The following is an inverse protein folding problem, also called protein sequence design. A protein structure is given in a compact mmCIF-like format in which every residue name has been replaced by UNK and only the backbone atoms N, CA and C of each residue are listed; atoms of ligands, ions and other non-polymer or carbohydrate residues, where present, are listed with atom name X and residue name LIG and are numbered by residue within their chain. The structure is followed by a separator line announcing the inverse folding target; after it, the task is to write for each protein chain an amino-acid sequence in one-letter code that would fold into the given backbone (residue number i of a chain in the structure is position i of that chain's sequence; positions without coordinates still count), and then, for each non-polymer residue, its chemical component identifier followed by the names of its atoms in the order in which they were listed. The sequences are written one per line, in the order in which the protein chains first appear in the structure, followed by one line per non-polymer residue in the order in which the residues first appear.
data_IF_300489941448
#
_entry.id   IF_300489941448
#
_cell.length_a   1.000
_cell.length_b   1.000
_cell.length_c   1.000
_cell.angle_alpha   90.00
_cell.angle_beta   90.00
_cell.angle_gamma   90.00
#
_symmetry.space_group_name_H-M   'P 1'
#
loop_
_entity.id
_entity.type
_entity.pdbx_description
1 polymer ?
#
# COMPACT_ATOMS: atom_id res chain seq x y z
N UNK A 1 24.54 2.43 16.96
CA UNK A 1 23.98 1.39 15.57
C UNK A 1 22.79 0.96 15.75
N UNK A 2 22.27 1.79 15.62
CA UNK A 2 20.12 1.24 15.87
C UNK A 2 19.94 0.44 14.76
N UNK A 3 19.70 -0.65 15.31
CA UNK A 3 19.31 -2.07 14.46
C UNK A 3 18.14 -2.14 14.95
N UNK A 4 17.05 -1.27 14.74
CA UNK A 4 15.70 -1.82 15.77
C UNK A 4 14.41 -1.33 14.74
N UNK A 5 14.50 -0.93 13.98
CA UNK A 5 13.09 -0.26 13.19
C UNK A 5 13.38 -1.71 12.14
N UNK A 6 13.56 -3.24 12.21
CA UNK A 6 13.06 -4.41 12.36
C UNK A 6 11.63 -4.76 11.83
N UNK A 7 10.76 -4.05 11.59
CA UNK A 7 9.71 -4.32 10.63
C UNK A 7 8.43 -5.77 10.92
N UNK A 8 8.03 -5.45 12.25
CA UNK A 8 6.98 -6.44 12.35
C UNK A 8 6.02 -5.91 12.08
N UNK A 9 4.67 -6.94 11.53
CA UNK A 9 3.61 -6.51 10.27
C UNK A 9 2.75 -5.06 10.80
N UNK A 10 3.23 -4.98 12.28
CA UNK A 10 3.05 -3.77 12.34
C UNK A 10 3.62 -2.28 11.57
N UNK A 11 4.93 -2.48 11.17
CA UNK A 11 5.25 -1.60 9.83
C UNK A 11 4.92 -1.52 8.47
N UNK A 12 3.90 -2.74 8.47
CA UNK A 12 3.13 -2.73 7.46
C UNK A 12 1.58 -2.21 7.46
N UNK A 13 1.19 -2.18 8.77
CA UNK A 13 -0.02 -1.60 9.64
C UNK A 13 -1.47 -2.23 8.49
N UNK A 14 -1.31 -2.82 7.46
CA UNK A 14 -2.51 -3.49 7.13
C UNK A 14 -3.16 -4.86 7.93
N UNK A 15 -2.71 -4.79 9.13
CA UNK A 15 -2.80 -5.71 10.18
C UNK A 15 -4.03 -5.13 11.73
N UNK A 16 -5.15 -5.18 11.00
CA UNK A 16 -6.62 -5.71 11.35
C UNK A 16 -6.36 -6.91 12.25
N UNK A 17 -7.19 -6.91 13.09
CA UNK A 17 -7.14 -8.76 13.88
C UNK A 17 -7.41 -9.64 12.50
N UNK A 18 -8.47 -9.30 11.79
CA UNK A 18 -8.45 -10.00 10.59
C UNK A 18 -7.27 -11.13 10.31
N UNK A 19 -6.42 -9.99 10.01
CA UNK A 19 -4.65 -10.71 8.96
C UNK A 19 -4.20 -11.10 10.68
N UNK A 20 -4.32 -11.40 11.43
CA UNK A 20 -3.97 -11.90 12.26
C UNK A 20 -4.13 -13.27 12.67
N UNK A 21 -5.56 -13.48 12.53
CA UNK A 21 -6.70 -14.80 12.04
C UNK A 21 -6.06 -15.38 11.02
N UNK A 22 -5.66 -14.89 9.84
CA UNK A 22 -5.68 -15.90 8.91
C UNK A 22 -3.99 -15.67 8.92
N UNK A 23 -3.26 -15.75 9.27
CA UNK A 23 -1.88 -15.64 9.38
C UNK A 23 -1.49 -16.79 10.07
N UNK A 24 -2.59 -17.27 11.54
CA UNK A 24 -2.28 -18.20 11.80
C UNK A 24 -2.57 -19.32 11.13
N UNK A 25 -3.20 -19.60 9.73
CA UNK A 25 -3.47 -20.74 9.15
C UNK A 25 -2.98 -20.98 8.20
N UNK A 26 -1.50 -20.26 7.89
CA UNK A 26 -1.05 -20.65 6.86
C UNK A 26 0.66 -20.57 6.97
N UNK A 27 1.85 -21.85 7.08
CA UNK A 27 3.03 -21.65 7.33
C UNK A 27 3.88 -21.22 6.29
N UNK A 28 2.80 -20.73 5.16
CA UNK A 28 3.96 -20.20 3.52
C UNK A 28 3.28 -19.17 3.35
N UNK A 29 2.87 -18.05 4.11
CA UNK A 29 3.26 -16.92 4.24
C UNK A 29 4.39 -16.52 4.47
N UNK A 30 5.22 -15.30 3.39
CA UNK A 30 6.19 -14.98 3.62
C UNK A 30 6.51 -14.32 4.87
N UNK A 31 7.17 -15.14 6.18
CA UNK A 31 7.84 -14.19 7.21
C UNK A 31 7.99 -12.38 6.92
N UNK A 32 7.45 -11.71 7.61
CA UNK A 32 8.39 -10.46 7.67
C UNK A 32 9.63 -10.32 7.57
N UNK A 33 10.59 -11.14 8.60
CA UNK A 33 11.64 -11.39 8.71
C UNK A 33 12.08 -11.97 7.25
N UNK A 34 11.64 -11.98 6.32
CA UNK A 34 12.52 -12.87 4.78
C UNK A 34 12.28 -11.49 4.04
N UNK A 35 10.76 -10.70 3.94
CA UNK A 35 10.77 -9.58 3.58
C UNK A 35 11.08 -8.54 3.19
N UNK A 36 12.01 -8.31 1.67
CA UNK A 36 13.18 -7.31 1.80
C UNK A 36 12.75 -5.73 1.58
N UNK A 37 13.06 -4.91 1.26
CA UNK A 37 12.44 -3.41 1.34
C UNK A 37 12.59 -3.46 -0.24
N UNK A 38 11.20 -3.04 -1.10
CA UNK A 38 11.60 -2.86 -2.55
C UNK A 38 11.37 -4.67 -2.96
N UNK A 39 10.77 -5.50 -2.28
CA UNK A 39 9.76 -6.68 -2.63
C UNK A 39 8.35 -5.99 -3.22
N UNK A 40 7.70 -5.35 -2.48
CA UNK A 40 6.41 -4.95 -2.54
C UNK A 40 6.49 -3.81 -3.26
N UNK A 41 5.39 -3.41 -4.23
CA UNK A 41 5.31 -2.24 -5.17
C UNK A 41 3.84 -1.76 -5.52
N UNK A 42 3.54 -1.03 -4.53
CA UNK A 42 2.08 -0.09 -5.34
C UNK A 42 1.77 0.72 -6.73
N UNK A 43 0.84 -0.23 -7.29
CA UNK A 43 0.86 0.64 -8.60
C UNK A 43 -0.73 1.69 -8.32
N UNK A 44 -0.31 3.23 -8.60
CA UNK A 44 -1.23 3.75 -8.01
C UNK A 44 -2.20 4.07 -8.91
N UNK A 45 -2.64 3.48 -10.27
CA UNK A 45 -4.01 3.61 -10.95
C UNK A 45 -4.69 2.84 -10.36
N UNK A 46 -4.55 1.80 -9.69
CA UNK A 46 -4.99 1.08 -8.68
C UNK A 46 -5.19 0.45 -7.38
N UNK A 47 -4.09 1.30 -6.66
CA UNK A 47 -3.82 0.86 -5.40
C UNK A 47 -3.72 -0.76 -4.93
N UNK A 48 -3.42 -1.98 -6.44
CA UNK A 48 -2.78 -2.63 -5.93
C UNK A 48 -1.45 -3.03 -5.33
N UNK A 49 -1.20 -3.97 -4.96
CA UNK A 49 -0.06 -4.33 -4.52
C UNK A 49 0.70 -5.41 -5.85
N UNK A 50 2.13 -5.48 -6.07
CA UNK A 50 2.69 -5.94 -7.14
C UNK A 50 4.11 -6.07 -7.15
N UNK A 51 4.64 -7.36 -7.00
CA UNK A 51 5.89 -7.88 -7.16
C UNK A 51 6.96 -6.84 -7.94
N UNK A 52 7.78 -6.31 -7.00
CA UNK A 52 8.84 -5.34 -8.03
C UNK A 52 9.17 -5.69 -8.95
N UNK A 53 9.66 -5.08 -10.05
CA UNK A 53 10.10 -5.27 -11.49
C UNK A 53 11.72 -6.09 -11.25
N UNK A 54 11.99 -5.68 -10.22
CA UNK A 54 13.66 -6.01 -10.31
C UNK A 54 14.23 -7.67 -9.89
N UNK A 55 12.44 -7.83 -9.01
CA UNK A 55 13.05 -9.34 -8.26
C UNK A 55 13.19 -10.42 -9.23
N UNK A 56 14.06 -11.67 -8.77
CA UNK A 56 13.91 -12.95 -9.46
C UNK A 56 12.89 -13.22 -9.75
N UNK A 57 12.67 -14.48 -10.38
CA UNK A 57 10.93 -14.95 -10.60
C UNK A 57 10.38 -16.44 -9.37
N UNK A 58 11.52 -16.35 -8.76
CA UNK A 58 11.19 -17.37 -6.96
C UNK A 58 10.96 -16.32 -6.32
N UNK A 59 11.22 -14.78 -5.79
CA UNK A 59 10.71 -14.02 -5.24
C UNK A 59 9.64 -13.38 -5.37
N UNK A 60 9.49 -12.95 -6.77
CA UNK A 60 8.25 -12.42 -7.47
C UNK A 60 7.11 -13.20 -7.43
N UNK A 61 7.16 -14.94 -7.40
CA UNK A 61 6.30 -15.89 -7.00
C UNK A 61 6.02 -15.65 -5.60
N UNK A 62 7.16 -15.44 -4.45
CA UNK A 62 6.50 -15.70 -3.03
C UNK A 62 5.50 -13.94 -2.88
N UNK A 63 5.98 -12.83 -3.57
CA UNK A 63 5.27 -11.78 -3.13
C UNK A 63 3.78 -11.91 -3.52
N UNK A 64 3.45 -12.95 -4.88
CA UNK A 64 1.93 -12.41 -5.85
C UNK A 64 1.63 -13.40 -4.41
N UNK A 65 2.49 -14.77 -3.98
CA UNK A 65 1.56 -15.72 -3.36
C UNK A 65 0.91 -15.46 -1.69
N UNK A 66 2.24 -14.30 -1.20
CA UNK A 66 1.39 -13.41 -0.22
C UNK A 66 0.49 -13.00 0.14
N UNK A 67 0.36 -11.87 -1.16
CA UNK A 67 -0.35 -11.20 -2.19
C UNK A 67 -2.14 -11.62 -1.99
N UNK A 68 -1.92 -12.89 -2.62
CA UNK A 68 -2.77 -13.70 -2.56
C UNK A 68 -3.75 -14.14 -1.82
N UNK A 69 -2.45 -15.08 -0.79
CA UNK A 69 -3.57 -15.22 0.36
C UNK A 69 -3.42 -14.66 1.74
N UNK A 70 -2.83 -13.48 1.93
CA UNK A 70 -3.39 -12.23 2.45
C UNK A 70 -4.22 -11.78 2.07
N UNK A 71 -4.88 -11.73 0.82
CA UNK A 71 -5.83 -11.20 0.11
C UNK A 71 -5.68 -9.81 0.19
N UNK A 72 -4.37 -9.18 0.25
CA UNK A 72 -4.18 -7.57 0.15
C UNK A 72 -4.82 -6.70 -0.95
N UNK A 73 -5.41 -7.72 -2.17
CA UNK A 73 -5.65 -6.60 -3.17
C UNK A 73 -7.61 -7.63 -3.61
N UNK A 74 -7.52 -8.56 -2.92
CA UNK A 74 -8.79 -9.11 -3.14
C UNK A 74 -10.14 -8.68 -2.49
N UNK A 75 -9.38 -7.92 -1.06
CA UNK A 75 -10.39 -7.46 -0.24
C UNK A 75 -10.29 -5.83 -0.65
N UNK A 76 -11.99 -5.50 -1.19
CA UNK A 76 -11.76 -4.22 -1.22
C UNK A 76 -11.79 -3.06 -0.49
N UNK A 77 -11.73 -3.60 0.73
CA UNK A 77 -11.21 -2.42 2.77
C UNK A 77 -9.80 -2.15 2.25
N UNK A 78 -9.02 -3.45 2.01
CA UNK A 78 -7.64 -2.81 1.85
C UNK A 78 -7.08 -1.72 0.79
N UNK A 79 -7.37 -2.23 -0.56
CA UNK A 79 -7.51 -1.42 -1.60
C UNK A 79 -8.11 -0.08 -1.35
N UNK A 80 -8.85 0.22 -0.46
CA UNK A 80 -10.21 1.41 -0.74
C UNK A 80 -9.29 2.36 0.41
N UNK A 81 -8.73 1.44 1.54
CA UNK A 81 -8.17 2.30 2.47
C UNK A 81 -6.52 3.11 2.16
N UNK A 82 -5.86 1.94 1.11
CA UNK A 82 -5.03 2.62 0.79
C UNK A 82 -5.01 4.06 -0.66
N UNK A 83 -6.03 3.51 -1.47
CA UNK A 83 -6.57 4.61 -1.86
C UNK A 83 -7.39 5.86 -1.20
N UNK A 84 -7.94 5.93 -0.23
CA UNK A 84 -8.48 7.03 0.39
C UNK A 84 -6.67 8.00 1.87
N UNK A 85 -6.45 6.99 1.50
CA UNK A 85 -4.75 7.69 2.15
C UNK A 85 -4.18 8.17 1.07
N UNK A 86 -3.89 7.92 -0.22
CA UNK A 86 -3.13 8.67 -1.31
C UNK A 86 -4.35 10.20 -1.68
N UNK A 87 -5.41 9.66 -1.79
CA UNK A 87 -6.38 10.53 -1.79
C UNK A 87 -6.62 12.10 -0.74
N UNK A 88 -6.53 11.64 0.65
CA UNK A 88 -6.04 12.57 1.46
C UNK A 88 -4.57 13.47 1.51
N UNK A 89 -3.61 12.21 1.33
CA UNK A 89 -2.36 13.20 0.60
C UNK A 89 -2.28 13.94 -0.67
N UNK A 90 -2.98 13.71 -1.56
CA UNK A 90 -3.39 14.61 -2.38
C UNK A 90 -4.13 16.13 -2.40
N UNK A 91 -5.00 15.82 -1.73
CA UNK A 91 -5.51 16.94 -1.28
C UNK A 91 -5.08 17.88 -0.35
N UNK A 92 -4.09 17.53 0.56
CA UNK A 92 -3.27 18.01 1.59
C UNK A 92 -4.24 17.93 2.71
N UNK A 93 -4.54 17.23 2.78
CA UNK A 93 -5.82 16.64 4.19
C UNK A 93 -4.77 15.52 4.83
N UNK A 94 -3.64 14.89 4.72
CA UNK A 94 -2.88 14.36 4.89
C UNK A 94 -1.45 14.60 5.02
N UNK A 95 -0.55 14.51 5.87
CA UNK A 95 0.96 15.14 5.65
C UNK A 95 1.92 14.14 5.53
N UNK A 96 2.68 14.49 4.77
CA UNK A 96 4.05 13.01 4.46
C UNK A 96 4.40 12.53 5.83
N UNK A 97 4.49 13.54 7.11
CA UNK A 97 5.17 13.06 8.10
C UNK A 97 3.82 11.69 8.80
N UNK A 98 2.41 12.13 8.68
CA UNK A 98 1.25 11.76 9.03
C UNK A 98 1.18 10.45 8.23
N UNK A 99 1.86 10.14 6.76
CA UNK A 99 1.99 9.01 6.36
C UNK A 99 2.78 7.93 6.35
N UNK A 100 3.77 8.42 7.56
CA UNK A 100 4.74 8.04 7.40
C UNK A 100 4.54 7.12 8.45
N UNK A 101 3.65 8.03 9.71
CA UNK A 101 3.40 7.46 10.71
C UNK A 101 2.58 6.53 10.79
N UNK A 102 1.36 6.50 9.95
CA UNK A 102 -0.50 5.91 9.70
C UNK A 102 0.12 4.73 8.90
N UNK A 103 1.14 5.16 7.61
CA UNK A 103 0.74 4.81 6.08
C UNK A 103 2.56 4.08 5.64
N UNK A 104 3.32 3.94 6.95
CA UNK A 104 4.83 3.72 6.60
C UNK A 104 5.18 3.34 4.94
N UNK A 105 4.89 1.95 4.88
CA UNK A 105 4.79 1.42 3.44
C UNK A 105 4.26 2.42 1.92
N UNK A 106 2.89 2.90 2.36
CA UNK A 106 2.93 4.00 1.38
C UNK A 106 3.58 5.45 0.87
N UNK A 107 3.88 5.35 2.25
CA UNK A 107 5.16 6.81 2.37
C UNK A 107 6.17 6.02 1.58
N UNK A 108 6.86 4.95 2.21
CA UNK A 108 8.02 4.76 1.23
C UNK A 108 7.43 4.65 -0.14
N UNK A 109 6.91 4.31 -0.48
CA UNK A 109 6.35 4.29 -2.20
C UNK A 109 6.27 5.29 -2.36
N UNK A 110 5.06 6.49 -2.22
CA UNK A 110 5.65 7.80 -2.68
C UNK A 110 6.68 8.25 -3.06
N UNK A 111 7.73 8.28 -1.66
CA UNK A 111 9.22 8.54 -1.61
C UNK A 111 9.96 7.75 -3.47
N UNK A 112 10.07 6.26 -3.09
CA UNK A 112 10.27 5.36 -3.98
C UNK A 112 10.35 5.97 -5.17
N UNK A 113 8.72 5.90 -5.98
CA UNK A 113 8.25 6.25 -7.23
C UNK A 113 8.27 7.98 -7.75
N UNK A 114 8.44 8.53 -6.84
CA UNK A 114 8.91 9.88 -7.14
C UNK A 114 7.26 10.25 -7.58
N UNK A 115 6.25 10.01 -6.35
CA UNK A 115 4.84 10.37 -6.82
C UNK A 115 4.88 11.30 -7.03
N UNK A 116 5.25 12.79 -6.32
CA UNK A 116 4.61 14.19 -6.41
C UNK A 116 5.23 14.50 -7.92
N UNK A 117 6.12 14.25 -8.35
CA UNK A 117 7.05 14.41 -9.95
C UNK A 117 6.02 13.83 -10.68
N UNK A 118 5.35 11.91 -10.92
CA UNK A 118 5.19 11.63 -11.32
C UNK A 118 3.34 11.49 -11.64
N UNK A 119 3.08 11.31 -10.23
CA UNK A 119 1.68 10.94 -10.33
C UNK A 119 0.74 12.73 -9.56
N UNK A 120 1.26 13.55 -8.73
CA UNK A 120 0.21 13.98 -8.19
C UNK A 120 0.02 14.99 -9.04
N UNK A 121 0.20 15.61 -10.04
CA UNK A 121 -0.39 16.82 -11.24
C UNK A 121 -1.74 15.83 -11.68
N UNK A 122 -1.34 15.14 -12.13
CA UNK A 122 -2.39 14.14 -12.70
C UNK A 122 -3.72 13.71 -11.84
N UNK A 123 -3.36 13.46 -10.53
CA UNK A 123 -4.28 13.00 -9.57
C UNK A 123 -5.20 14.39 -9.01
N UNK A 124 -4.38 15.49 -8.83
CA UNK A 124 -5.26 17.14 -8.44
C UNK A 124 -6.18 17.51 -10.09
N UNK A 125 -5.23 17.21 -11.15
CA UNK A 125 -6.60 17.19 -12.09
C UNK A 125 -7.65 16.58 -12.36
N UNK A 126 -7.77 15.44 -11.59
CA UNK A 126 -8.58 14.26 -11.94
C UNK A 126 -9.87 14.90 -10.80
N UNK A 127 -9.08 14.78 -9.96
CA UNK A 127 -9.97 15.29 -8.14
C UNK A 127 -10.66 16.45 -8.90
N UNK A 128 -10.21 17.39 -9.77
CA UNK A 128 -11.02 18.57 -10.19
C UNK A 128 -12.29 18.26 -10.92
N UNK A 129 -12.89 17.36 -11.62
CA UNK A 129 -13.63 16.71 -12.56
C UNK A 129 -14.63 16.67 -11.42
N UNK A 130 -15.76 17.34 -11.36
CA UNK A 130 -17.45 17.19 -10.66
C UNK A 130 -17.74 15.62 -10.63
N UNK A 131 -17.70 15.19 -11.92
CA UNK A 131 -18.19 13.68 -12.35
C UNK A 131 -17.64 12.57 -11.34
N UNK A 132 -15.93 12.90 -11.87
CA UNK A 132 -14.94 11.73 -11.07
C UNK A 132 -15.09 12.12 -9.35
N UNK A 133 -15.25 13.59 -9.18
CA UNK A 133 -15.17 13.59 -7.44
C UNK A 133 -16.55 12.88 -6.58
N UNK A 134 -17.47 13.46 -7.81
CA UNK A 134 -18.93 12.19 -7.24
C UNK A 134 -19.02 10.88 -7.22
N UNK A 135 -18.40 10.76 -8.00
CA UNK A 135 -18.28 8.84 -8.81
C UNK A 135 -17.42 8.31 -7.21
N UNK A 136 -15.87 8.79 -6.55
CA UNK A 136 -15.58 8.41 -5.73
C UNK A 136 -16.07 8.61 -4.22
N UNK A 137 -16.68 9.47 -4.14
CA UNK A 137 -17.77 10.24 -2.85
C UNK A 137 -18.66 9.15 -2.71
N UNK A 138 -19.03 8.81 -3.97
CA UNK A 138 -20.47 7.81 -3.81
C UNK A 138 -19.80 6.43 -3.27
N UNK A 139 -18.52 6.05 -3.78
CA UNK A 139 -17.42 5.01 -3.78
C UNK A 139 -16.59 4.87 -2.70
N UNK A 140 -17.03 6.09 -1.35
CA UNK A 140 -16.55 5.99 -0.03
C UNK A 140 -14.87 6.39 0.01
N UNK A 141 -14.13 7.01 -1.10
CA UNK A 141 -13.11 7.18 -1.22
C UNK A 141 -12.67 8.60 -0.90
N UNK A 142 -13.30 9.27 -0.95
CA UNK A 142 -13.36 10.72 -0.50
C UNK A 142 -13.95 11.49 0.43
#
# INVERSE_FOLDING_TARGET
MDSKLAYDWNNFRLCRAKLNNRKDNFQDVLDPYVISNGWFRINFATFSLEPDSNLKAADANAVVQTINRLGLNSDDQYVNERARAVYAYVENRLSMSELRRFYPFLASEIAAQKFDLNFLGQFRKTLQNPQVRAALQSQGLL
#
